data_IF_965857951939
#
_entry.id   IF_965857951939
#
_cell.length_a   1.000
_cell.length_b   1.000
_cell.length_c   1.000
_cell.angle_alpha   90.00
_cell.angle_beta   90.00
_cell.angle_gamma   90.00
#
_symmetry.space_group_name_H-M   'P 1'
#
loop_
_entity.id
_entity.type
_entity.pdbx_description
1 polymer ?
#
# COMPACT_ATOMS: atom_id res chain seq x y z
N UNK A 1 2.41 -10.83 11.16
CA UNK A 1 3.90 -10.36 10.49
C UNK A 1 3.91 -9.70 9.46
N UNK A 2 4.67 -8.28 10.08
CA UNK A 2 4.97 -7.25 8.58
C UNK A 2 6.00 -7.65 8.11
N UNK A 3 5.83 -7.58 6.49
CA UNK A 3 7.21 -7.88 5.81
C UNK A 3 7.95 -6.86 5.61
N UNK A 4 8.95 -6.22 6.22
CA UNK A 4 9.88 -5.80 5.80
C UNK A 4 10.15 -5.27 4.64
N UNK A 5 10.38 -3.42 4.38
CA UNK A 5 10.25 -2.84 2.66
C UNK A 5 11.48 -3.96 2.36
N UNK A 6 12.66 -3.86 2.64
CA UNK A 6 13.67 -4.79 1.98
C UNK A 6 13.55 -6.39 1.82
N UNK A 7 13.06 -7.07 2.47
CA UNK A 7 12.25 -8.33 2.11
C UNK A 7 11.39 -8.28 0.96
N UNK A 8 10.33 -7.20 0.54
CA UNK A 8 9.48 -6.94 -0.42
C UNK A 8 10.30 -7.03 -1.85
N UNK A 9 11.18 -6.07 -1.46
CA UNK A 9 12.21 -5.66 -2.67
C UNK A 9 12.92 -7.20 -2.99
N UNK A 10 13.45 -7.54 -2.29
CA UNK A 10 13.84 -8.98 -2.42
C UNK A 10 13.07 -9.91 -3.24
N UNK A 11 11.59 -10.46 -2.84
CA UNK A 11 11.08 -10.70 -3.25
C UNK A 11 10.82 -10.26 -4.49
N UNK A 12 10.36 -9.36 -5.25
CA UNK A 12 9.99 -8.22 -6.29
C UNK A 12 11.24 -8.95 -6.93
N UNK A 13 12.50 -8.61 -6.24
CA UNK A 13 13.64 -8.26 -7.65
C UNK A 13 13.63 -10.39 -8.00
N UNK A 14 13.63 -11.23 -7.05
CA UNK A 14 13.94 -12.59 -7.41
C UNK A 14 12.87 -12.62 -8.15
N UNK A 15 11.49 -12.21 -8.08
CA UNK A 15 10.63 -12.41 -9.38
C UNK A 15 10.67 -11.97 -10.73
N UNK A 16 11.26 -10.84 -10.75
CA UNK A 16 11.73 -10.24 -12.19
C UNK A 16 12.93 -10.89 -12.60
N UNK A 17 13.84 -10.96 -12.26
CA UNK A 17 15.12 -11.43 -12.50
C UNK A 17 15.69 -12.62 -12.51
N UNK A 18 14.71 -13.63 -11.77
CA UNK A 18 15.38 -15.16 -11.73
C UNK A 18 14.07 -15.91 -11.92
N UNK A 19 14.71 -17.21 -12.97
CA UNK A 19 13.60 -18.20 -13.02
C UNK A 19 13.07 -19.33 -11.56
N UNK A 20 12.82 -18.45 -10.27
CA UNK A 20 12.71 -19.33 -9.19
C UNK A 20 11.36 -19.15 -8.82
N UNK A 21 10.46 -20.26 -8.39
CA UNK A 21 9.08 -20.38 -7.90
C UNK A 21 8.76 -19.62 -6.61
N UNK A 22 7.53 -19.52 -6.73
CA UNK A 22 7.28 -18.87 -5.54
C UNK A 22 7.42 -19.32 -3.77
N UNK A 23 7.63 -20.90 -3.99
CA UNK A 23 8.27 -21.56 -3.34
C UNK A 23 10.23 -21.31 -2.54
N UNK A 24 10.22 -21.45 -4.10
CA UNK A 24 11.85 -21.26 -3.73
C UNK A 24 12.36 -19.83 -2.89
N UNK A 25 11.26 -18.94 -3.70
CA UNK A 25 11.26 -17.38 -3.00
C UNK A 25 11.21 -17.16 -1.87
N UNK A 26 10.07 -18.19 -1.01
CA UNK A 26 9.39 -17.84 0.39
C UNK A 26 10.70 -18.57 1.06
N UNK A 27 11.29 -19.86 0.81
CA UNK A 27 12.44 -20.53 1.05
C UNK A 27 13.68 -19.19 1.07
N UNK A 28 14.12 -18.79 0.42
CA UNK A 28 15.56 -17.56 0.20
C UNK A 28 15.05 -16.25 1.08
N UNK A 29 13.86 -15.85 1.24
CA UNK A 29 13.64 -14.85 1.94
C UNK A 29 13.15 -14.83 3.08
N UNK A 30 12.77 -16.13 3.67
CA UNK A 30 12.47 -17.19 4.77
C UNK A 30 10.63 -15.83 5.37
N UNK A 31 9.79 -15.92 4.09
CA UNK A 31 8.42 -15.40 4.13
C UNK A 31 7.45 -17.11 4.03
N UNK A 32 5.96 -17.00 4.20
CA UNK A 32 5.20 -17.76 3.55
C UNK A 32 5.16 -17.73 2.32
N UNK A 33 4.42 -18.87 1.72
CA UNK A 33 4.07 -18.62 0.06
C UNK A 33 3.03 -18.01 0.14
N UNK A 34 1.88 -17.75 1.08
CA UNK A 34 0.93 -16.17 0.93
C UNK A 34 1.27 -15.13 0.60
N UNK A 35 2.60 -14.77 1.68
CA UNK A 35 2.95 -13.13 1.74
C UNK A 35 3.78 -13.32 0.38
N UNK A 36 4.39 -14.30 -0.39
CA UNK A 36 5.41 -14.06 -1.81
C UNK A 36 4.40 -13.34 -2.96
N UNK A 37 2.91 -14.02 -3.02
CA UNK A 37 2.18 -13.99 -3.78
C UNK A 37 1.21 -12.70 -3.34
N UNK A 38 0.94 -12.41 -2.17
CA UNK A 38 0.50 -11.37 -1.80
C UNK A 38 1.37 -10.06 -2.25
N UNK A 39 2.85 -10.11 -2.45
CA UNK A 39 3.37 -8.85 -2.60
C UNK A 39 3.49 -9.01 -4.24
N UNK A 40 3.75 -10.07 -5.34
CA UNK A 40 3.57 -9.57 -6.50
C UNK A 40 2.70 -9.38 -7.22
N UNK A 41 1.14 -9.67 -6.46
CA UNK A 41 0.19 -8.83 -6.79
C UNK A 41 0.19 -7.58 -6.35
N UNK A 42 0.03 -7.71 -5.59
CA UNK A 42 0.15 -5.63 -5.22
C UNK A 42 1.14 -5.31 -5.98
N UNK A 43 2.34 -5.94 -6.43
CA UNK A 43 3.09 -4.82 -7.29
C UNK A 43 2.57 -5.11 -8.73
N UNK A 44 1.93 -5.93 -8.92
CA UNK A 44 1.17 -5.69 -10.24
C UNK A 44 -0.27 -4.80 -10.60
N UNK A 45 -0.39 -4.87 -9.10
CA UNK A 45 -1.73 -3.86 -9.23
C UNK A 45 -1.74 -2.57 -8.94
N UNK A 46 -0.11 -1.87 -8.24
CA UNK A 46 -0.33 -0.72 -7.58
C UNK A 46 1.14 -0.33 -8.13
N UNK A 47 2.08 -1.13 -9.21
CA UNK A 47 3.23 -0.78 -9.77
C UNK A 47 4.11 -0.85 -8.51
N UNK A 48 4.15 -0.60 -7.25
CA UNK A 48 4.53 -0.28 -6.10
C UNK A 48 4.95 -1.46 -5.33
N UNK A 49 6.32 -1.20 -4.81
CA UNK A 49 6.92 -2.33 -3.61
C UNK A 49 6.58 -1.36 -2.09
N UNK A 50 6.53 -0.22 -1.51
CA UNK A 50 6.18 0.20 -0.83
C UNK A 50 4.92 -0.16 -0.39
N UNK A 51 4.61 -0.11 0.81
CA UNK A 51 3.56 0.16 1.37
C UNK A 51 2.24 1.57 1.01
N UNK A 52 1.25 1.36 0.54
CA UNK A 52 0.62 2.47 0.22
C UNK A 52 0.24 3.43 1.37
N UNK A 53 0.69 3.11 2.53
CA UNK A 53 0.41 3.82 3.93
C UNK A 53 1.67 3.82 4.53
N UNK A 54 2.29 5.12 4.50
CA UNK A 54 3.25 5.47 4.99
C UNK A 54 2.88 6.80 5.92
N UNK A 55 2.61 6.60 7.31
CA UNK A 55 2.71 7.54 8.09
C UNK A 55 1.39 7.71 9.18
N UNK A 56 1.98 8.41 10.36
CA UNK A 56 0.32 8.70 11.36
C UNK A 56 -1.04 8.39 10.89
N UNK A 57 -1.79 7.55 11.18
CA UNK A 57 -3.22 7.45 10.70
C UNK A 57 -4.14 8.81 10.84
N UNK A 58 -4.97 8.95 9.71
CA UNK A 58 -5.43 10.14 9.60
C UNK A 58 -5.37 11.15 8.08
N UNK A 59 -6.63 11.02 7.50
CA UNK A 59 -6.37 12.39 6.62
C UNK A 59 -5.94 13.38 7.71
N UNK A 60 -4.89 14.01 7.89
CA UNK A 60 -4.68 15.17 8.50
C UNK A 60 -5.93 16.69 7.40
N UNK A 61 -7.00 16.33 8.05
CA UNK A 61 -8.10 18.24 7.57
C UNK A 61 -7.28 19.14 9.14
N UNK A 62 -7.70 20.00 8.53
CA UNK A 62 -7.83 21.46 9.59
C UNK A 62 -9.49 21.31 10.21
N UNK A 63 -10.10 20.79 9.29
CA UNK A 63 -11.71 20.62 9.79
C UNK A 63 -12.26 19.25 10.07
N UNK A 64 -13.09 19.12 10.95
CA UNK A 64 -14.17 18.38 10.45
C UNK A 64 -15.06 17.99 9.70
N UNK A 65 -15.72 16.62 9.50
CA UNK A 65 -16.35 16.57 8.48
C UNK A 65 -18.09 17.60 8.61
N UNK A 66 -18.14 17.52 9.62
CA UNK A 66 -19.02 18.37 10.13
C UNK A 66 -19.19 20.21 9.97
N UNK A 67 -17.68 20.36 10.26
CA UNK A 67 -17.32 21.94 10.06
C UNK A 67 -17.30 22.19 8.62
N UNK A 68 -16.48 21.48 7.65
CA UNK A 68 -16.45 21.17 6.01
C UNK A 68 -18.45 21.63 5.94
N UNK A 69 -19.26 20.85 6.27
CA UNK A 69 -20.61 20.93 5.72
C UNK A 69 -21.24 22.26 6.65
N UNK A 70 -21.21 23.02 7.28
CA UNK A 70 -21.34 24.19 7.71
C UNK A 70 -20.64 24.83 7.14
N UNK A 71 -19.83 25.15 6.43
CA UNK A 71 -18.85 25.83 5.60
C UNK A 71 -19.47 26.09 4.33
N UNK A 72 -19.74 25.43 3.87
CA UNK A 72 -20.35 24.62 2.74
C UNK A 72 -22.22 25.16 2.61
N UNK A 73 -22.28 24.90 3.90
CA UNK A 73 -23.97 25.76 4.27
C UNK A 73 -23.99 27.15 4.33
N UNK A 74 -23.36 27.92 4.32
CA UNK A 74 -22.69 28.90 4.82
C UNK A 74 -22.02 29.97 3.67
N UNK A 75 -21.92 29.25 2.16
CA UNK A 75 -21.40 29.39 1.41
C UNK A 75 -21.80 30.05 0.41
N UNK A 76 -21.70 31.08 -0.51
CA UNK A 76 -22.99 32.27 -1.44
C UNK A 76 -22.94 30.95 -2.64
N UNK A 77 -22.40 30.11 -2.75
CA UNK A 77 -22.01 28.75 -4.06
C UNK A 77 -23.67 28.34 -3.99
N UNK A 78 -24.64 28.66 -3.17
CA UNK A 78 -26.02 27.29 -3.21
C UNK A 78 -27.15 28.48 -4.15
N UNK A 79 -26.57 29.91 -5.06
CA UNK A 79 -27.53 30.59 -5.92
C UNK A 79 -27.24 30.41 -7.22
N UNK A 80 -26.94 28.97 -7.78
CA UNK A 80 -27.52 29.07 -9.42
C UNK A 80 -28.27 27.66 -9.51
#
# INVERSE_FOLDING_TARGET
MDVTPRKRTKIVTLHVHTAKTYREIASVVGVSLATVSRVINWKQETGSVSPKCKGKCGRKKKTTPRYDAYLLRQSTLQNE
#
